data_IF_822814594050
#
_entry.id   IF_822814594050
#
_cell.length_a   1.000
_cell.length_b   1.000
_cell.length_c   1.000
_cell.angle_alpha   90.00
_cell.angle_beta   90.00
_cell.angle_gamma   90.00
#
_symmetry.space_group_name_H-M   'P 1'
#
loop_
_entity.id
_entity.type
_entity.pdbx_description
1 polymer ?
#
# COMPACT_ATOMS: atom_id res chain seq x y z
N UNK A 1 4.65 -6.42 1.37
CA UNK A 1 4.39 -6.79 0.09
C UNK A 1 2.89 -7.60 0.00
N UNK A 2 2.83 -8.75 0.42
CA UNK A 2 1.84 -9.67 0.57
C UNK A 2 0.62 -8.79 0.80
N UNK A 3 0.97 -8.19 1.65
CA UNK A 3 -0.43 -7.45 2.50
C UNK A 3 -1.04 -6.44 1.34
N UNK A 4 0.15 -5.89 0.55
CA UNK A 4 -0.73 -5.31 -0.50
C UNK A 4 -0.94 -5.53 -1.80
N UNK A 5 -0.34 -6.57 -1.80
CA UNK A 5 -1.05 -7.00 -3.07
C UNK A 5 -2.27 -8.32 -2.82
N UNK A 6 -2.22 -8.21 -2.33
CA UNK A 6 -3.90 -9.15 -1.43
C UNK A 6 -4.52 -7.82 -1.26
N UNK A 7 -4.91 -7.10 -0.76
CA UNK A 7 -5.11 -5.78 -0.46
C UNK A 7 -5.99 -5.15 -1.69
N UNK A 8 -4.90 -5.35 -2.75
CA UNK A 8 -5.29 -4.98 -4.17
C UNK A 8 -5.73 -5.73 -4.74
N UNK A 9 -5.75 -7.39 -4.48
CA UNK A 9 -6.56 -8.54 -5.22
C UNK A 9 -7.85 -8.65 -4.80
N UNK A 10 -7.89 -8.24 -3.18
CA UNK A 10 -9.51 -8.11 -2.71
C UNK A 10 -10.26 -6.95 -3.64
N UNK A 11 -9.56 -5.35 -3.53
CA UNK A 11 -10.19 -4.29 -4.42
C UNK A 11 -10.86 -4.76 -5.64
N UNK A 12 -9.86 -5.66 -6.52
CA UNK A 12 -9.92 -6.11 -7.82
C UNK A 12 -11.00 -7.12 -8.43
N UNK A 13 -10.81 -7.79 -7.11
CA UNK A 13 -12.04 -8.54 -6.83
C UNK A 13 -13.34 -8.45 -6.45
N UNK A 14 -13.66 -7.54 -5.85
CA UNK A 14 -14.63 -6.70 -5.04
C UNK A 14 -15.24 -5.78 -6.07
N UNK A 15 -14.78 -5.15 -7.65
CA UNK A 15 -15.03 -4.35 -8.49
C UNK A 15 -15.72 -5.07 -9.50
N UNK A 16 -15.74 -6.50 -9.69
CA UNK A 16 -17.10 -7.09 -10.58
C UNK A 16 -17.93 -7.07 -10.04
N UNK A 17 -18.69 -7.46 -8.51
CA UNK A 17 -19.73 -7.46 -7.95
C UNK A 17 -20.51 -5.75 -7.49
N UNK A 18 -19.75 -5.01 -7.34
CA UNK A 18 -19.66 -3.60 -7.35
C UNK A 18 -20.25 -2.97 -8.54
N UNK A 19 -19.74 -2.96 -9.60
CA UNK A 19 -20.06 -2.88 -10.93
C UNK A 19 -21.46 -3.66 -11.17
N UNK A 20 -21.65 -5.06 -11.45
CA UNK A 20 -23.00 -5.85 -11.20
C UNK A 20 -23.83 -5.10 -10.28
N UNK A 21 -23.80 -4.65 -9.22
CA UNK A 21 -24.73 -4.10 -7.98
C UNK A 21 -25.15 -2.48 -8.50
N UNK A 22 -24.25 -1.96 -9.19
CA UNK A 22 -24.55 -0.71 -9.61
C UNK A 22 -25.45 -0.44 -10.88
N UNK A 23 -24.78 -1.14 -11.63
CA UNK A 23 -25.62 -1.55 -13.35
C UNK A 23 -27.34 -1.61 -12.99
N UNK A 24 -27.04 -2.96 -11.87
CA UNK A 24 -28.70 -3.58 -11.85
C UNK A 24 -29.29 -2.12 -11.65
N UNK A 25 -30.34 -2.51 -12.39
CA UNK A 25 -31.41 -1.60 -12.50
C UNK A 25 -32.61 -1.99 -11.28
N UNK A 26 -32.74 -0.59 -10.36
CA UNK A 26 -33.65 -0.71 -9.18
C UNK A 26 -34.75 -1.05 -9.34
N UNK A 27 -34.96 -2.73 -10.00
CA UNK A 27 -36.13 -3.70 -9.78
C UNK A 27 -36.49 -3.86 -8.06
N UNK A 28 -37.93 -3.32 -7.62
CA UNK A 28 -38.66 -3.84 -6.99
C UNK A 28 -38.91 -2.53 -5.70
N UNK A 29 -39.33 -1.46 -5.91
CA UNK A 29 -39.28 -0.35 -4.87
C UNK A 29 -41.34 -0.58 -4.70
N UNK A 30 -41.67 -1.09 -6.08
CA UNK A 30 -42.79 -1.95 -6.12
C UNK A 30 -43.35 -3.28 -5.59
N UNK A 31 -42.52 -3.92 -5.59
CA UNK A 31 -43.30 -5.62 -5.50
C UNK A 31 -43.22 -5.27 -3.35
N UNK A 32 -42.15 -4.88 -2.64
CA UNK A 32 -42.09 -5.05 -1.35
C UNK A 32 -43.54 -4.75 -0.61
N UNK A 33 -44.46 -3.99 -1.23
CA UNK A 33 -45.97 -3.46 -0.71
C UNK A 33 -46.95 -4.81 -0.50
N UNK A 34 -46.73 -5.96 -1.95
CA UNK A 34 -47.30 -6.43 -1.99
C UNK A 34 -47.29 -7.95 -1.26
N UNK A 35 -46.60 -8.34 0.04
CA UNK A 35 -46.23 -9.70 0.53
C UNK A 35 -45.92 -9.32 1.89
N UNK A 36 -46.18 -8.15 2.45
CA UNK A 36 -46.31 -8.12 4.15
C UNK A 36 -46.66 -8.64 4.85
N UNK A 37 -46.03 -10.06 5.25
CA UNK A 37 -46.94 -11.14 6.09
C UNK A 37 -46.94 -10.36 7.94
N UNK A 38 -48.05 -10.40 8.33
CA UNK A 38 -48.22 -9.53 9.67
C UNK A 38 -47.54 -9.13 10.74
N UNK A 39 -46.76 -10.62 11.02
CA UNK A 39 -45.54 -10.41 12.34
C UNK A 39 -44.65 -11.22 12.29
N UNK A 40 -43.29 -10.19 11.48
CA UNK A 40 -42.11 -10.58 11.67
C UNK A 40 -40.99 -9.62 10.69
N UNK A 41 -40.84 -8.39 10.94
CA UNK A 41 -40.03 -7.67 10.27
C UNK A 41 -38.47 -8.04 10.77
N UNK A 42 -38.12 -9.63 9.53
CA UNK A 42 -36.21 -9.43 9.57
C UNK A 42 -36.12 -8.36 8.98
N UNK A 43 -35.29 -7.51 8.86
CA UNK A 43 -35.27 -6.62 7.84
C UNK A 43 -33.81 -7.12 7.34
N UNK A 44 -34.07 -8.23 6.38
CA UNK A 44 -33.19 -8.59 5.96
C UNK A 44 -32.59 -7.57 4.37
N UNK A 45 -31.65 -6.63 5.42
CA UNK A 45 -30.83 -5.60 4.70
C UNK A 45 -30.28 -6.15 3.50
N UNK A 46 -30.45 -5.82 2.51
CA UNK A 46 -30.02 -5.68 0.73
C UNK A 46 -28.91 -6.17 0.77
N UNK A 47 -28.03 -7.17 0.12
CA UNK A 47 -26.39 -7.65 0.24
C UNK A 47 -26.29 -6.88 -0.37
N UNK A 48 -26.56 -5.64 -1.65
CA UNK A 48 -26.48 -4.55 -2.41
C UNK A 48 -25.38 -3.82 -1.45
N UNK A 49 -26.43 -3.35 -0.02
CA UNK A 49 -25.33 -2.33 0.79
C UNK A 49 -24.13 -2.54 1.27
N UNK A 50 -23.74 -3.88 1.81
CA UNK A 50 -22.84 -4.34 2.30
C UNK A 50 -21.82 -4.82 1.08
N UNK A 51 -22.04 -5.29 0.39
CA UNK A 51 -21.08 -5.07 -0.96
C UNK A 51 -20.18 -3.82 -1.61
N UNK A 52 -21.66 -2.77 -1.25
CA UNK A 52 -20.65 -1.37 -1.35
C UNK A 52 -20.05 -0.77 -0.23
N UNK A 53 -20.75 -1.09 0.72
CA UNK A 53 -19.46 -0.42 2.37
C UNK A 53 -18.30 -1.31 1.98
N UNK A 54 -17.75 -2.50 1.78
CA UNK A 54 -16.91 -3.43 1.67
C UNK A 54 -16.11 -3.03 0.54
N UNK A 55 -15.90 -2.77 -0.37
CA UNK A 55 -15.58 -2.06 -1.85
C UNK A 55 -15.61 -0.61 -0.99
N UNK A 56 -16.08 0.17 -0.95
CA UNK A 56 -15.79 1.53 -0.44
C UNK A 56 -14.94 1.65 0.64
N UNK A 57 -14.79 0.61 2.06
CA UNK A 57 -13.70 0.58 2.56
C UNK A 57 -12.55 0.07 2.78
N UNK A 58 -12.44 -0.95 1.57
CA UNK A 58 -11.22 -1.65 1.32
C UNK A 58 -10.21 -1.17 0.32
N UNK A 59 -11.07 -0.31 -0.46
CA UNK A 59 -10.44 0.84 -1.78
C UNK A 59 -9.52 1.86 -1.46
N UNK A 60 -10.06 2.56 -0.45
CA UNK A 60 -8.76 3.81 -0.15
C UNK A 60 -7.32 2.96 0.78
N UNK A 61 -7.74 1.86 1.91
CA UNK A 61 -6.96 1.21 2.64
C UNK A 61 -5.81 0.62 1.70
N UNK A 62 -6.21 0.01 0.53
CA UNK A 62 -5.07 -0.44 -0.21
C UNK A 62 -4.85 0.29 -0.98
N UNK A 63 -5.31 1.79 -1.45
CA UNK A 63 -4.67 2.84 -2.08
C UNK A 63 -3.23 3.10 -1.47
N UNK A 64 -3.83 3.44 0.45
CA UNK A 64 -2.78 3.95 1.19
C UNK A 64 -1.52 3.39 1.34
N UNK A 65 -2.30 1.71 1.85
CA UNK A 65 -0.84 1.03 1.71
C UNK A 65 0.21 0.85 0.60
N UNK A 66 -0.69 0.67 -0.58
CA UNK A 66 0.95 1.11 -1.95
C UNK A 66 1.21 2.35 -1.97
N UNK A 67 0.81 3.17 -1.70
CA UNK A 67 1.26 4.89 -1.67
C UNK A 67 2.78 4.43 -0.72
N UNK A 68 2.15 4.08 0.52
CA UNK A 68 3.21 3.64 1.57
C UNK A 68 4.12 2.59 1.15
N UNK A 69 4.40 1.54 0.62
CA UNK A 69 5.11 0.51 0.06
C UNK A 69 6.22 1.22 -1.03
N UNK A 70 5.21 2.04 -1.60
CA UNK A 70 6.15 2.60 -2.74
C UNK A 70 7.13 3.60 -2.10
N UNK A 71 6.80 4.40 -1.23
CA UNK A 71 7.94 5.13 -0.35
C UNK A 71 8.56 4.57 0.26
N UNK A 72 8.84 3.58 0.73
CA UNK A 72 9.05 2.68 1.62
C UNK A 72 10.11 1.87 0.71
N UNK A 73 9.85 1.37 -0.11
CA UNK A 73 10.70 1.30 -1.47
C UNK A 73 11.64 1.77 -1.79
N UNK A 74 11.28 3.07 -1.85
CA UNK A 74 12.22 4.19 -2.92
C UNK A 74 13.19 4.20 -2.01
N UNK A 75 13.51 4.33 -0.16
CA UNK A 75 13.83 4.93 0.61
C UNK A 75 15.14 3.55 0.71
N UNK A 76 14.66 2.21 1.20
CA UNK A 76 15.42 1.16 1.06
C UNK A 76 16.43 0.88 -0.63
N UNK A 77 15.76 1.59 -1.64
CA UNK A 77 16.41 1.38 -3.10
C UNK A 77 17.37 2.60 -3.09
N UNK A 78 17.50 3.60 -2.34
CA UNK A 78 18.01 5.25 -2.05
C UNK A 78 19.32 4.81 -1.36
N UNK A 79 19.25 3.91 -0.19
CA UNK A 79 19.83 3.48 1.30
C UNK A 79 20.24 4.69 1.98
N UNK A 80 18.31 5.22 1.76
CA UNK A 80 18.39 6.47 2.48
C UNK A 80 17.11 6.63 3.97
N UNK A 81 17.77 6.92 5.12
CA UNK A 81 16.35 6.69 5.58
C UNK A 81 15.19 8.23 5.55
N UNK A 82 14.13 8.45 6.19
CA UNK A 82 13.31 9.03 6.23
C UNK A 82 13.89 10.82 6.09
N UNK A 83 14.71 10.52 7.39
CA UNK A 83 14.97 11.63 8.23
C UNK A 83 16.64 12.39 7.19
N UNK A 84 17.10 11.38 6.71
CA UNK A 84 18.30 11.43 5.69
C UNK A 84 17.63 12.23 4.26
N UNK A 85 16.29 11.55 3.80
CA UNK A 85 15.84 12.37 2.61
C UNK A 85 15.59 13.86 2.72
N UNK A 86 15.30 14.30 3.91
CA UNK A 86 14.95 15.54 4.59
C UNK A 86 15.86 17.03 4.49
N UNK A 87 16.89 15.91 5.22
CA UNK A 87 18.43 16.56 5.24
C UNK A 87 18.78 16.44 4.04
N UNK A 88 19.05 15.55 3.00
CA UNK A 88 19.67 15.48 1.90
C UNK A 88 18.85 16.61 0.88
N UNK A 89 17.62 16.61 0.92
CA UNK A 89 17.02 17.59 0.24
C UNK A 89 17.64 19.39 0.13
N UNK A 90 18.17 19.36 1.89
CA UNK A 90 18.56 20.94 2.24
C UNK A 90 20.33 20.91 1.28
N UNK A 91 20.93 20.02 1.91
CA UNK A 91 22.38 19.80 1.11
C UNK A 91 22.32 19.58 -0.68
N UNK A 92 21.51 18.70 -1.14
CA UNK A 92 20.81 18.93 -2.60
C UNK A 92 20.95 20.41 -3.10
N UNK A 93 19.89 21.34 -2.21
CA UNK A 93 19.69 22.89 -2.44
C UNK A 93 20.88 23.73 -2.50
N UNK A 94 21.70 23.38 -1.41
CA UNK A 94 22.89 23.68 -1.41
C UNK A 94 24.17 23.39 -2.11
N UNK A 95 24.51 22.12 -2.42
CA UNK A 95 25.04 22.04 -3.73
C UNK A 95 24.79 22.45 -4.72
N UNK A 96 23.50 22.42 -5.43
CA UNK A 96 23.19 22.98 -6.68
C UNK A 96 23.07 24.94 -6.94
N UNK A 97 23.43 25.00 -5.97
CA UNK A 97 23.51 26.54 -5.69
C UNK A 97 24.73 26.99 -6.04
N UNK A 98 25.91 25.80 -5.61
CA UNK A 98 27.47 25.89 -5.85
C UNK A 98 27.71 25.38 -7.27
N UNK A 99 26.67 24.72 -7.93
CA UNK A 99 26.85 24.41 -8.97
C UNK A 99 27.76 22.78 -9.27
N UNK A 100 27.12 22.31 -7.85
CA UNK A 100 27.76 21.09 -7.83
C UNK A 100 26.72 19.88 -7.68
N UNK A 101 27.15 18.70 -7.99
CA UNK A 101 25.76 17.20 -8.03
C UNK A 101 26.07 16.61 -6.64
N UNK A 102 24.97 16.82 -6.21
CA UNK A 102 25.32 15.92 -4.37
C UNK A 102 24.82 14.37 -4.71
N UNK A 103 25.72 13.44 -4.84
CA UNK A 103 25.40 12.09 -4.71
C UNK A 103 25.28 11.29 -3.34
N UNK A 104 24.62 11.03 -2.96
CA UNK A 104 24.50 10.29 -1.51
C UNK A 104 25.73 9.44 -1.27
N UNK A 105 26.23 9.81 -0.36
CA UNK A 105 27.86 8.78 0.01
C UNK A 105 27.19 7.21 0.18
N UNK A 106 25.88 7.07 0.83
CA UNK A 106 25.48 5.89 1.22
C UNK A 106 24.64 4.55 0.16
N UNK A 107 24.76 5.42 -1.41
CA UNK A 107 23.59 4.79 -2.44
C UNK A 107 25.26 3.73 -3.03
N UNK A 108 25.06 2.34 -2.75
CA UNK A 108 25.86 1.61 -3.47
C UNK A 108 25.13 0.99 -4.85
N UNK A 109 24.30 1.48 -5.37
CA UNK A 109 23.24 0.83 -6.15
C UNK A 109 22.31 0.12 -5.41
N UNK A 110 21.49 -0.07 -6.45
CA UNK A 110 19.51 -0.63 -6.11
C UNK A 110 20.23 -1.71 -5.40
N UNK A 111 20.73 -2.98 -6.11
CA UNK A 111 20.49 -4.09 -5.95
C UNK A 111 21.40 -4.59 -4.44
N UNK A 112 22.53 -3.51 -4.47
CA UNK A 112 23.43 -3.72 -3.18
C UNK A 112 22.87 -2.92 -2.12
N UNK A 113 22.39 -2.22 -1.68
CA UNK A 113 21.12 -1.31 -0.88
C UNK A 113 20.22 -2.64 -0.49
N UNK A 114 19.70 -2.79 -2.24
CA UNK A 114 18.49 -3.83 -1.56
C UNK A 114 18.93 -5.20 -0.25
N UNK A 115 19.96 -5.34 -1.04
CA UNK A 115 20.80 -6.57 -0.31
C UNK A 115 21.50 -6.23 1.24
N UNK A 116 21.93 -5.06 1.40
CA UNK A 116 22.37 -4.52 2.99
C UNK A 116 21.22 -4.05 3.82
N UNK A 117 19.78 -3.71 3.40
CA UNK A 117 18.72 -3.56 4.24
C UNK A 117 17.76 -4.69 4.27
N UNK A 118 18.03 -5.98 3.53
CA UNK A 118 17.27 -7.35 4.01
C UNK A 118 17.94 -8.45 3.35
N UNK A 119 19.37 -8.18 3.91
CA UNK A 119 20.30 -9.74 3.99
C UNK A 119 20.31 -10.40 2.66
N UNK A 120 21.95 -10.83 1.94
CA UNK A 120 21.26 -12.04 0.87
C UNK A 120 20.58 -13.53 1.37
N UNK A 121 19.31 -12.97 1.27
CA UNK A 121 18.24 -14.23 1.70
C UNK A 121 17.30 -14.97 0.76
N UNK A 122 16.95 -15.75 0.31
CA UNK A 122 15.83 -15.83 -0.57
C UNK A 122 14.65 -15.19 -0.86
N UNK A 123 13.71 -14.92 -1.24
CA UNK A 123 12.74 -14.36 -1.50
C UNK A 123 12.06 -14.43 -0.64
N UNK A 124 11.65 -15.91 0.09
CA UNK A 124 10.84 -15.88 1.28
C UNK A 124 11.31 -15.56 2.17
N UNK A 125 12.26 -15.24 2.44
CA UNK A 125 13.17 -15.10 3.86
C UNK A 125 12.72 -13.44 4.19
N UNK A 126 13.18 -12.62 3.33
CA UNK A 126 12.77 -11.10 3.19
C UNK A 126 11.21 -11.09 3.80
N UNK A 127 10.62 -11.70 3.73
CA UNK A 127 9.04 -11.65 4.43
C UNK A 127 8.97 -11.41 5.67
N UNK A 128 9.95 -12.51 6.62
CA UNK A 128 10.14 -12.46 8.17
C UNK A 128 11.08 -11.40 8.34
N UNK A 129 10.73 -10.88 9.87
CA UNK A 129 11.38 -9.39 10.13
C UNK A 129 12.64 -10.11 10.54
N UNK A 130 13.72 -9.39 9.66
CA UNK A 130 15.20 -9.54 9.19
C UNK A 130 15.85 -9.44 10.92
N UNK A 131 16.50 -10.68 12.01
CA UNK A 131 16.91 -10.00 12.78
C UNK A 131 18.99 -9.49 12.26
N UNK A 132 19.21 -9.79 10.94
CA UNK A 132 20.30 -9.12 11.02
C UNK A 132 20.70 -7.71 11.99
N UNK A 133 21.64 -7.71 12.49
CA UNK A 133 22.24 -6.65 12.87
C UNK A 133 23.02 -5.68 11.71
N UNK A 134 22.77 -4.73 11.86
CA UNK A 134 23.61 -3.34 10.46
C UNK A 134 25.69 -4.27 10.61
N UNK A 135 25.68 -4.10 9.46
CA UNK A 135 27.15 -4.66 9.39
C UNK A 135 27.91 -3.16 9.70
N UNK A 136 29.70 -3.51 10.54
CA UNK A 136 29.68 -3.15 11.22
C UNK A 136 31.31 -3.35 10.33
N UNK A 137 31.92 -2.04 9.98
CA UNK A 137 32.26 -0.91 10.93
C UNK A 137 31.13 0.52 10.26
N UNK A 138 31.15 1.65 11.19
CA UNK A 138 30.67 2.66 11.20
C UNK A 138 31.13 3.65 9.99
N UNK A 139 30.71 3.95 9.33
CA UNK A 139 30.92 5.15 8.05
C UNK A 139 32.03 5.50 7.99
N UNK A 140 32.37 5.37 6.46
CA UNK A 140 33.71 6.63 5.96
C UNK A 140 33.35 7.84 6.33
N UNK A 141 34.67 8.24 6.84
CA UNK A 141 34.79 9.81 7.45
C UNK A 141 34.99 10.42 6.22
#
# INVERSE_FOLDING_TARGET
VYLVTSTLYITCMTFGPFVSVVGAPTSNENEEKIWTLPNKRVVLKPARDRIIFLFVVSSPVSMFLFAFLLWNLWLVLTAQTSVEVQINKIYKKEAAAQGLVFTNPYDLGYMENWYQAMGRVSAIWHVIPSRHMPPWPPYPT
#
